data_IF_033523263263
#
_entry.id   IF_033523263263
#
_cell.length_a   1.000
_cell.length_b   1.000
_cell.length_c   1.000
_cell.angle_alpha   90.00
_cell.angle_beta   90.00
_cell.angle_gamma   90.00
#
_symmetry.space_group_name_H-M   'P 1'
#
loop_
_entity.id
_entity.type
_entity.pdbx_description
1 polymer ?
#
# COMPACT_ATOMS: atom_id res chain seq x y z
N UNK A 1 58.80 56.88 21.96
CA UNK A 1 59.00 55.84 20.95
C UNK A 1 59.84 54.74 21.70
N UNK A 2 58.94 53.65 21.30
CA UNK A 2 58.43 53.04 20.02
C UNK A 2 57.39 51.91 20.40
N UNK A 3 56.09 51.72 20.19
CA UNK A 3 55.14 50.93 20.70
C UNK A 3 55.04 49.67 19.61
N UNK A 4 55.56 48.51 19.94
CA UNK A 4 55.23 47.38 18.73
C UNK A 4 53.62 47.12 19.08
N UNK A 5 52.36 47.40 18.72
CA UNK A 5 51.16 46.44 18.39
C UNK A 5 51.31 45.49 17.78
N UNK A 6 51.64 44.01 18.16
CA UNK A 6 50.88 42.89 17.22
C UNK A 6 49.78 42.49 16.97
N UNK A 7 49.35 42.58 15.35
CA UNK A 7 48.16 42.92 15.00
C UNK A 7 47.46 41.07 14.94
N UNK A 8 46.60 40.75 15.57
CA UNK A 8 45.80 39.76 15.44
C UNK A 8 45.34 39.15 14.03
N UNK A 9 45.73 38.65 13.31
CA UNK A 9 44.93 38.43 12.28
C UNK A 9 44.39 36.60 12.92
N UNK A 10 42.77 36.94 13.13
CA UNK A 10 41.34 36.27 13.04
C UNK A 10 41.13 36.16 11.51
N UNK A 11 41.96 34.64 11.38
CA UNK A 11 41.38 33.93 10.07
C UNK A 11 39.85 33.21 10.18
N UNK A 12 38.61 33.76 10.21
CA UNK A 12 37.63 32.84 9.47
C UNK A 12 37.57 31.78 8.93
N UNK A 13 37.84 30.56 9.63
CA UNK A 13 37.59 29.32 8.62
C UNK A 13 35.73 29.37 8.28
N UNK A 14 35.58 30.02 7.08
CA UNK A 14 34.34 29.78 6.68
C UNK A 14 34.08 28.12 6.23
N UNK A 15 33.64 27.42 6.71
CA UNK A 15 33.47 26.28 6.49
C UNK A 15 32.42 26.46 5.34
N UNK A 16 31.98 26.66 4.19
CA UNK A 16 31.23 26.58 3.50
C UNK A 16 30.51 24.84 3.66
N UNK A 17 29.29 24.52 3.72
CA UNK A 17 28.40 23.52 3.65
C UNK A 17 27.83 23.45 2.75
N UNK A 18 29.23 23.14 1.73
CA UNK A 18 28.76 22.72 0.37
C UNK A 18 27.49 21.78 0.54
N UNK A 19 26.25 22.17 0.42
CA UNK A 19 24.72 21.18 0.03
C UNK A 19 25.60 19.92 -0.36
N UNK A 20 25.49 18.88 0.42
CA UNK A 20 25.87 17.41 0.00
C UNK A 20 24.87 17.50 -0.67
N UNK A 21 24.79 17.26 -2.30
CA UNK A 21 23.59 16.59 -3.48
C UNK A 21 22.93 15.06 -2.86
N UNK A 22 23.33 14.37 -1.75
CA UNK A 22 23.21 12.59 -1.36
C UNK A 22 22.04 12.62 -0.05
N UNK A 23 21.63 13.66 0.61
CA UNK A 23 20.28 13.41 1.53
C UNK A 23 19.73 12.96 -0.32
N UNK A 24 19.70 12.01 -0.83
CA UNK A 24 18.75 11.19 -1.04
C UNK A 24 16.85 11.41 -0.73
N UNK A 25 16.40 12.33 -1.33
CA UNK A 25 14.78 12.70 -1.22
C UNK A 25 14.58 11.68 -0.90
N UNK A 26 13.69 10.73 0.25
CA UNK A 26 12.98 9.85 0.67
C UNK A 26 11.44 9.67 -0.03
N UNK A 27 11.70 9.89 -1.59
CA UNK A 27 10.83 9.53 -2.23
C UNK A 27 10.01 8.14 -1.91
N UNK A 28 8.56 8.30 -1.39
CA UNK A 28 7.27 7.43 -1.07
C UNK A 28 7.75 6.65 -2.54
N UNK A 29 7.84 5.31 -2.54
CA UNK A 29 7.29 4.46 -3.07
C UNK A 29 6.38 3.77 -3.25
N UNK A 30 5.31 4.29 -4.66
CA UNK A 30 4.29 3.37 -4.43
C UNK A 30 3.93 2.09 -6.03
N UNK A 31 2.90 1.55 -5.73
CA UNK A 31 2.89 0.94 -6.71
C UNK A 31 1.41 0.93 -6.83
N UNK A 32 0.48 0.43 -7.70
CA UNK A 32 -0.79 0.16 -7.84
C UNK A 32 -0.99 -1.11 -9.07
N UNK A 33 -2.16 -1.83 -8.67
CA UNK A 33 -3.02 -2.26 -9.65
C UNK A 33 -4.10 -2.92 -9.62
N UNK A 34 -4.72 -2.70 -10.53
CA UNK A 34 -6.21 -2.12 -11.33
C UNK A 34 -6.56 -3.50 -11.70
N UNK A 35 -8.02 -3.83 -11.81
CA UNK A 35 -8.92 -4.90 -12.45
C UNK A 35 -10.29 -4.07 -12.64
N UNK A 36 -10.46 -4.58 -13.38
CA UNK A 36 -11.58 -3.91 -14.23
C UNK A 36 -13.01 -4.91 -15.05
N UNK A 37 -13.80 -4.24 -14.53
CA UNK A 37 -15.08 -5.49 -15.13
C UNK A 37 -15.05 -4.80 -16.52
N UNK A 38 -15.67 -5.87 -17.71
CA UNK A 38 -16.01 -5.55 -18.87
C UNK A 38 -17.51 -4.60 -18.91
N UNK A 39 -18.34 -4.87 -18.08
CA UNK A 39 -19.06 -4.34 -17.95
C UNK A 39 -19.72 -4.29 -16.80
N UNK A 40 -20.19 -3.30 -16.16
CA UNK A 40 -20.75 -2.84 -15.05
C UNK A 40 -21.94 -3.64 -14.75
N UNK A 41 -22.99 -3.95 -15.87
CA UNK A 41 -24.11 -4.81 -15.36
C UNK A 41 -24.08 -5.74 -16.50
N UNK A 42 -23.07 -7.22 -16.56
CA UNK A 42 -22.96 -8.16 -17.27
C UNK A 42 -24.10 -8.89 -17.43
N UNK A 43 -23.69 -9.46 -19.08
CA UNK A 43 -25.05 -9.95 -19.47
C UNK A 43 -24.78 -11.48 -18.08
N UNK A 44 -26.35 -11.92 -18.32
CA UNK A 44 -26.39 -13.05 -17.21
C UNK A 44 -26.40 -14.78 -18.28
N UNK A 45 -26.30 -15.53 -17.34
CA UNK A 45 -25.76 -17.13 -17.95
C UNK A 45 -26.44 -17.43 -16.83
N UNK A 46 -26.75 -18.92 -17.64
CA UNK A 46 -27.16 -20.03 -16.85
C UNK A 46 -26.34 -20.32 -14.86
N UNK A 47 -27.42 -20.55 -14.02
CA UNK A 47 -26.66 -20.66 -12.47
C UNK A 47 -25.54 -21.63 -12.51
N UNK A 48 -25.54 -22.60 -13.34
CA UNK A 48 -24.48 -23.58 -13.71
C UNK A 48 -23.14 -23.48 -14.34
N UNK A 49 -23.23 -22.32 -14.93
CA UNK A 49 -21.98 -21.61 -15.33
C UNK A 49 -21.28 -20.55 -14.88
N UNK A 50 -19.90 -20.61 -15.00
CA UNK A 50 -19.42 -19.40 -14.47
C UNK A 50 -19.24 -18.40 -15.66
N UNK A 51 -19.25 -17.01 -15.81
CA UNK A 51 -19.64 -16.06 -16.33
C UNK A 51 -18.11 -14.90 -16.10
N UNK A 52 -17.17 -14.59 -17.00
CA UNK A 52 -15.82 -13.96 -17.28
C UNK A 52 -16.49 -12.54 -17.52
N UNK A 53 -16.05 -11.85 -16.82
CA UNK A 53 -16.31 -10.42 -16.87
C UNK A 53 -15.34 -9.22 -16.65
N UNK A 54 -14.73 -9.22 -18.04
CA UNK A 54 -13.03 -8.72 -17.70
C UNK A 54 -12.10 -9.33 -16.87
N UNK A 55 -11.69 -8.53 -15.83
CA UNK A 55 -10.85 -8.99 -15.03
C UNK A 55 -11.20 -10.30 -13.74
N UNK A 56 -12.84 -10.15 -14.05
CA UNK A 56 -13.24 -11.28 -12.82
C UNK A 56 -13.79 -12.31 -13.30
N UNK A 57 -13.57 -13.18 -12.57
CA UNK A 57 -14.75 -14.57 -12.73
C UNK A 57 -15.47 -14.90 -12.07
N UNK A 58 -17.19 -14.53 -12.60
CA UNK A 58 -18.22 -14.59 -11.68
C UNK A 58 -18.60 -16.43 -11.53
N UNK A 59 -18.29 -16.81 -10.06
CA UNK A 59 -18.48 -18.41 -9.93
C UNK A 59 -20.02 -18.94 -9.61
N UNK A 60 -20.58 -19.63 -10.61
CA UNK A 60 -21.64 -20.41 -10.15
C UNK A 60 -22.12 -20.91 -8.85
N UNK A 61 -23.26 -20.18 -8.62
CA UNK A 61 -23.59 -21.45 -7.34
C UNK A 61 -24.52 -22.47 -7.44
N UNK A 62 -24.19 -23.32 -7.93
CA UNK A 62 -25.21 -24.40 -8.22
C UNK A 62 -25.87 -25.27 -7.28
N UNK A 63 -25.83 -24.83 -5.83
CA UNK A 63 -25.80 -25.27 -5.11
C UNK A 63 -27.21 -24.57 -4.08
N UNK A 64 -27.37 -24.14 -4.68
CA UNK A 64 -28.45 -23.23 -3.71
C UNK A 64 -29.97 -23.42 -4.66
N UNK A 65 -30.78 -24.12 -3.82
CA UNK A 65 -31.74 -25.06 -4.88
C UNK A 65 -33.11 -25.07 -6.06
N UNK A 66 -32.74 -23.99 -6.13
CA UNK A 66 -33.49 -23.89 -7.62
C UNK A 66 -32.90 -23.32 -8.98
N UNK A 67 -32.74 -24.12 -9.76
CA UNK A 67 -32.70 -23.65 -11.26
C UNK A 67 -32.82 -22.46 -11.78
N UNK A 68 -33.17 -21.83 -11.31
CA UNK A 68 -33.67 -19.99 -11.67
C UNK A 68 -33.04 -19.14 -11.21
N UNK A 69 -31.61 -19.33 -10.70
CA UNK A 69 -30.46 -18.62 -10.35
C UNK A 69 -29.87 -18.29 -11.66
N UNK A 70 -29.15 -17.15 -11.90
CA UNK A 70 -28.51 -16.62 -12.92
C UNK A 70 -26.70 -16.08 -13.15
N UNK A 71 -26.10 -16.32 -13.20
CA UNK A 71 -24.71 -15.70 -12.49
C UNK A 71 -24.16 -14.21 -13.41
N UNK A 72 -24.08 -13.55 -12.81
CA UNK A 72 -23.72 -12.43 -13.50
C UNK A 72 -24.85 -10.92 -13.06
N UNK A 73 -26.13 -11.62 -12.65
CA UNK A 73 -27.44 -10.84 -12.47
C UNK A 73 -27.28 -10.44 -10.49
N UNK A 74 -26.24 -9.97 -9.95
CA UNK A 74 -26.00 -9.38 -8.97
C UNK A 74 -26.59 -9.71 -7.61
N UNK A 75 -26.97 -11.12 -7.69
CA UNK A 75 -27.42 -11.83 -6.17
C UNK A 75 -26.73 -13.26 -6.17
N UNK A 76 -26.30 -12.96 -4.72
CA UNK A 76 -25.64 -14.42 -4.34
C UNK A 76 -24.06 -14.67 -5.38
N UNK A 77 -23.39 -13.75 -5.49
CA UNK A 77 -22.13 -13.82 -6.45
C UNK A 77 -20.72 -14.17 -6.22
N UNK A 78 -20.00 -15.24 -5.66
CA UNK A 78 -18.63 -15.28 -5.87
C UNK A 78 -17.86 -14.44 -6.81
N UNK A 79 -17.26 -13.63 -7.23
CA UNK A 79 -16.37 -12.92 -7.86
C UNK A 79 -14.85 -13.06 -7.54
N UNK A 80 -14.00 -13.99 -8.23
CA UNK A 80 -12.53 -14.31 -8.24
C UNK A 80 -12.13 -12.86 -9.12
N UNK A 81 -10.81 -12.07 -8.86
CA UNK A 81 -9.76 -11.82 -9.30
C UNK A 81 -8.00 -11.53 -8.72
N UNK A 82 -7.04 -11.31 -9.63
CA UNK A 82 -5.93 -10.97 -9.50
C UNK A 82 -5.48 -9.70 -9.35
N UNK A 83 -4.90 -8.72 -8.59
CA UNK A 83 -3.77 -7.90 -8.80
C UNK A 83 -2.93 -8.35 -9.08
N UNK A 84 -2.38 -8.11 -10.55
CA UNK A 84 -1.19 -7.90 -10.87
C UNK A 84 0.07 -6.47 -11.09
N UNK A 85 0.74 -7.05 -9.98
CA UNK A 85 2.03 -5.17 -9.98
C UNK A 85 2.94 -5.32 -10.82
N UNK A 86 3.21 -6.63 -11.39
CA UNK A 86 4.70 -6.71 -12.44
C UNK A 86 4.51 -5.83 -13.76
N UNK A 87 3.28 -5.41 -14.33
CA UNK A 87 3.26 -4.21 -15.01
C UNK A 87 3.51 -2.70 -14.21
N UNK A 88 3.71 -2.46 -13.11
CA UNK A 88 3.84 -1.36 -12.28
C UNK A 88 5.41 -0.42 -12.71
N UNK A 89 5.61 0.02 -13.27
CA UNK A 89 6.94 0.55 -13.56
C UNK A 89 7.98 0.76 -11.86
N UNK A 90 7.22 0.54 -11.19
CA UNK A 90 7.97 0.96 -9.83
C UNK A 90 8.04 -0.57 -8.90
N UNK A 91 7.22 -1.38 -9.89
CA UNK A 91 7.40 -2.64 -8.84
C UNK A 91 9.05 -3.42 -8.51
N UNK A 92 9.75 -2.97 -9.20
CA UNK A 92 11.50 -3.71 -9.29
C UNK A 92 11.65 -2.95 -7.83
N UNK A 93 11.89 -1.86 -8.35
CA UNK A 93 12.06 -0.72 -6.97
C UNK A 93 11.34 -0.50 -5.99
N UNK A 94 9.91 -1.31 -6.03
CA UNK A 94 9.65 -1.04 -4.25
C UNK A 94 9.94 -2.49 -3.97
N UNK A 95 9.81 -3.97 -4.59
CA UNK A 95 10.66 -5.32 -4.07
C UNK A 95 11.86 -4.90 -3.48
N UNK A 96 12.38 -3.38 -3.69
CA UNK A 96 13.85 -3.36 -3.27
C UNK A 96 13.73 -3.11 -1.93
N UNK A 97 12.73 -2.61 -1.09
CA UNK A 97 12.12 -1.51 -0.30
C UNK A 97 12.07 -2.56 1.16
N UNK A 98 12.16 -3.75 1.10
CA UNK A 98 11.43 -5.03 1.93
C UNK A 98 10.09 -4.53 2.99
N UNK A 99 9.46 -3.67 3.04
CA UNK A 99 8.20 -3.36 3.57
C UNK A 99 7.08 -3.06 3.04
N UNK A 100 5.78 -2.78 3.42
CA UNK A 100 4.44 -1.47 2.86
C UNK A 100 4.51 -0.89 4.23
N UNK A 101 4.60 -0.26 3.96
CA UNK A 101 3.99 1.09 5.26
C UNK A 101 2.28 1.46 5.13
N UNK A 102 1.43 1.44 4.18
CA UNK A 102 0.13 1.94 3.56
C UNK A 102 0.18 1.01 2.37
N UNK A 103 -1.54 0.10 2.86
CA UNK A 103 -2.03 -0.48 1.25
C UNK A 103 -3.35 -0.21 1.69
N UNK A 104 -4.02 0.97 0.91
CA UNK A 104 -5.12 1.73 0.47
C UNK A 104 -5.95 0.77 -0.93
N UNK A 105 -6.95 0.27 -0.28
CA UNK A 105 -7.78 -0.84 -1.34
C UNK A 105 -9.08 0.24 -1.62
N UNK A 106 -9.39 0.20 -2.74
CA UNK A 106 -10.91 0.87 -3.39
C UNK A 106 -11.28 -0.42 -3.97
N UNK A 107 -12.72 -0.07 -3.80
CA UNK A 107 -13.41 -1.44 -4.69
C UNK A 107 -15.14 -1.08 -4.99
N UNK A 108 -15.45 -1.40 -6.33
CA UNK A 108 -16.34 -0.48 -6.31
C UNK A 108 -17.53 -1.38 -7.30
N UNK A 109 -18.80 -1.48 -5.71
CA UNK A 109 -19.46 -2.20 -6.60
C UNK A 109 -21.03 -1.84 -7.15
N UNK A 110 -21.62 -2.85 -7.79
CA UNK A 110 -22.97 -2.66 -8.37
C UNK A 110 -23.89 -3.60 -8.08
N UNK A 111 -24.82 -3.60 -7.44
CA UNK A 111 -25.95 -4.50 -7.22
C UNK A 111 -27.61 -3.81 -6.80
N UNK A 112 -28.11 -5.04 -7.72
CA UNK A 112 -29.93 -4.88 -7.61
C UNK A 112 -30.48 -5.18 -6.37
N UNK A 113 -29.64 -5.69 -5.36
CA UNK A 113 -29.86 -6.45 -4.38
C UNK A 113 -30.12 -5.73 -3.07
N UNK A 114 -31.43 -5.18 -2.82
CA UNK A 114 -31.69 -4.28 -1.65
C UNK A 114 -32.64 -4.99 -0.54
N UNK A 115 -32.42 -5.37 0.28
CA UNK A 115 -33.19 -5.38 1.53
C UNK A 115 -34.13 -4.25 2.26
N UNK A 116 -35.26 -3.76 2.48
CA UNK A 116 -35.69 -2.86 3.10
C UNK A 116 -34.89 -1.22 3.25
N UNK A 117 -34.31 -1.24 1.56
CA UNK A 117 -33.56 -0.10 1.23
C UNK A 117 -32.28 -0.29 1.61
N UNK A 118 -31.73 -1.39 2.41
CA UNK A 118 -30.06 -1.31 2.38
C UNK A 118 -29.69 -3.02 1.63
N UNK A 119 -28.58 -2.64 0.87
CA UNK A 119 -27.87 -2.98 0.36
C UNK A 119 -27.20 -4.18 1.18
N UNK A 120 -26.71 -5.39 -0.21
CA UNK A 120 -25.87 -6.80 0.42
C UNK A 120 -25.11 -6.66 1.54
N UNK A 121 -24.82 -7.80 2.19
CA UNK A 121 -24.26 -8.10 3.24
C UNK A 121 -22.71 -8.77 2.62
N UNK A 122 -22.30 -7.52 1.85
CA UNK A 122 -20.85 -7.61 1.20
C UNK A 122 -19.85 -8.65 2.28
N UNK A 123 -19.25 -9.12 2.11
CA UNK A 123 -17.50 -9.85 2.14
C UNK A 123 -16.61 -9.86 1.51
N UNK A 124 -15.40 -9.14 1.71
CA UNK A 124 -14.16 -9.46 0.90
C UNK A 124 -12.84 -10.35 2.00
N UNK A 125 -12.22 -11.09 1.00
CA UNK A 125 -11.33 -11.78 1.59
C UNK A 125 -10.15 -11.90 1.03
N UNK A 126 -9.29 -11.82 1.10
CA UNK A 126 -8.04 -11.46 0.13
C UNK A 126 -6.49 -12.55 0.76
N UNK A 127 -5.82 -12.60 0.21
CA UNK A 127 -4.80 -13.75 -0.23
C UNK A 127 -5.27 -15.11 0.71
N UNK A 128 -5.65 -16.32 0.50
CA UNK A 128 -5.14 -17.18 1.21
C UNK A 128 -4.62 -18.41 0.75
N UNK A 129 -3.60 -19.33 1.24
CA UNK A 129 -3.69 -20.51 0.94
C UNK A 129 -4.07 -21.89 2.46
N UNK A 130 -5.16 -22.10 1.94
CA UNK A 130 -5.79 -22.90 2.94
C UNK A 130 -6.98 -22.41 3.92
N UNK A 131 -7.38 -21.61 3.68
CA UNK A 131 -8.87 -21.47 4.23
C UNK A 131 -9.03 -20.67 5.59
N UNK A 132 -7.71 -20.43 5.95
CA UNK A 132 -7.61 -19.22 6.73
C UNK A 132 -6.60 -18.10 5.97
N UNK A 133 -7.85 -16.83 5.11
CA UNK A 133 -7.29 -15.81 4.82
C UNK A 133 -6.21 -15.63 5.49
N UNK A 134 -4.96 -14.98 5.26
CA UNK A 134 -3.94 -14.17 5.56
C UNK A 134 -4.40 -12.64 6.38
N UNK A 135 -5.35 -12.61 5.83
CA UNK A 135 -6.34 -10.92 6.19
C UNK A 135 -7.59 -11.60 6.78
N UNK A 136 -8.00 -10.48 7.54
CA UNK A 136 -9.28 -10.20 8.33
C UNK A 136 -10.69 -9.85 7.20
N UNK A 137 -11.49 -10.51 7.13
CA UNK A 137 -12.50 -10.50 6.44
C UNK A 137 -13.34 -9.00 6.57
N UNK A 138 -12.99 -8.27 5.35
CA UNK A 138 -13.63 -7.24 5.33
C UNK A 138 -15.32 -7.09 4.92
N UNK A 139 -15.92 -7.22 5.99
CA UNK A 139 -17.41 -6.42 6.22
C UNK A 139 -18.01 -5.29 5.03
N UNK A 140 -18.91 -5.59 4.26
CA UNK A 140 -19.38 -4.34 3.86
C UNK A 140 -20.66 -4.54 3.87
N UNK A 141 -21.39 -4.88 4.66
CA UNK A 141 -22.96 -4.66 5.35
C UNK A 141 -23.41 -3.59 5.40
N UNK A 142 -24.70 -3.34 4.79
CA UNK A 142 -25.09 -1.94 5.39
C UNK A 142 -24.12 -0.63 4.65
N UNK A 143 -23.73 -0.52 4.18
CA UNK A 143 -22.84 0.80 3.71
C UNK A 143 -23.47 1.28 2.01
N UNK A 144 -24.21 0.78 1.24
CA UNK A 144 -25.16 0.79 0.31
C UNK A 144 -26.42 1.23 0.61
N UNK A 145 -27.15 2.13 -0.27
CA UNK A 145 -28.42 2.45 -0.25
C UNK A 145 -29.16 2.52 -1.56
N UNK A 146 -30.48 1.88 -2.05
CA UNK A 146 -31.05 1.44 -2.98
C UNK A 146 -32.03 0.88 -2.71
N UNK A 147 -33.30 0.70 -4.11
CA UNK A 147 -34.19 0.31 -4.52
C UNK A 147 -34.17 -0.92 -5.11
N UNK A 148 -34.72 -2.50 -4.68
CA UNK A 148 -35.07 -3.68 -4.69
C UNK A 148 -35.22 -3.79 -6.04
N UNK A 149 -34.61 -4.01 -7.11
CA UNK A 149 -34.53 -4.78 -8.41
C UNK A 149 -34.30 -3.28 -9.59
N UNK A 150 -33.17 -2.31 -8.84
CA UNK A 150 -32.74 -0.87 -9.28
C UNK A 150 -30.75 -1.23 -8.86
N UNK A 151 -30.48 -1.37 -10.22
CA UNK A 151 -28.77 -1.19 -10.52
C UNK A 151 -28.25 0.08 -9.59
N UNK A 152 -27.85 0.15 -8.75
CA UNK A 152 -27.33 1.10 -7.65
C UNK A 152 -25.78 0.88 -7.65
N UNK A 153 -24.96 1.63 -7.25
CA UNK A 153 -23.40 1.71 -7.20
C UNK A 153 -22.63 2.42 -6.05
N UNK A 154 -21.85 2.07 -5.93
CA UNK A 154 -20.98 2.64 -4.58
C UNK A 154 -19.87 1.78 -4.39
N UNK A 155 -19.04 2.83 -3.97
CA UNK A 155 -17.63 2.58 -3.92
C UNK A 155 -16.46 3.11 -2.40
N UNK A 156 -16.06 1.78 -1.84
CA UNK A 156 -15.57 1.81 -0.83
C UNK A 156 -14.15 1.84 -0.66
N UNK A 157 -13.19 2.30 0.53
CA UNK A 157 -12.13 2.54 0.06
C UNK A 157 -12.04 2.51 1.97
N UNK A 158 -10.66 1.39 2.60
CA UNK A 158 -10.21 1.30 2.89
C UNK A 158 -8.34 1.02 3.19
N UNK A 159 -7.78 1.64 4.32
CA UNK A 159 -6.60 1.17 4.77
C UNK A 159 -6.68 -0.26 5.58
N UNK A 160 -6.04 -1.13 4.63
CA UNK A 160 -5.57 -2.66 4.85
C UNK A 160 -4.58 -2.50 6.28
N UNK A 161 -3.42 -1.51 6.19
CA UNK A 161 -2.67 -1.60 7.31
C UNK A 161 -3.74 -0.84 8.74
N UNK A 162 -3.45 0.14 8.47
CA UNK A 162 -4.26 1.13 9.52
C UNK A 162 -5.57 1.11 10.00
N UNK A 163 -6.23 0.50 9.40
CA UNK A 163 -7.97 0.25 9.69
C UNK A 163 -8.42 -1.36 9.62
N UNK A 164 -7.92 -1.86 8.69
CA UNK A 164 -8.06 -3.53 8.72
C UNK A 164 -7.00 -4.24 9.61
N UNK A 165 -5.77 -3.45 10.44
CA UNK A 165 -4.99 -3.67 11.15
C UNK A 165 -4.08 -4.97 10.29
N UNK A 166 -3.88 -4.75 9.46
CA UNK A 166 -3.16 -6.02 8.29
C UNK A 166 -1.56 -5.71 8.30
N UNK A 167 -0.22 -6.72 8.58
CA UNK A 167 0.96 -6.56 8.64
C UNK A 167 1.54 -6.65 7.38
N UNK A 168 1.94 -5.20 7.08
CA UNK A 168 3.08 -4.61 6.35
C UNK A 168 3.79 -5.05 5.87
N UNK A 169 4.26 -6.08 6.97
CA UNK A 169 5.50 -7.18 6.37
C UNK A 169 5.53 -8.34 5.95
N UNK A 170 4.19 -9.02 6.45
CA UNK A 170 3.19 -9.81 5.55
C UNK A 170 2.54 -9.64 4.00
N UNK A 171 1.81 -8.62 4.03
CA UNK A 171 1.79 -8.06 2.81
C UNK A 171 2.69 -7.81 1.46
N UNK A 172 4.30 -7.16 2.01
CA UNK A 172 5.49 -7.44 1.15
C UNK A 172 5.96 -8.65 1.28
N UNK A 173 6.18 -9.36 2.20
CA UNK A 173 6.33 -11.31 1.80
C UNK A 173 5.81 -11.49 1.17
N UNK A 174 4.06 -11.72 0.87
CA UNK A 174 3.26 -12.43 -0.42
C UNK A 174 3.55 -11.98 -1.65
N UNK A 175 3.90 -10.56 -1.60
CA UNK A 175 3.73 -10.01 -3.15
C UNK A 175 5.12 -10.52 -3.51
N UNK A 176 6.19 -10.45 -2.99
CA UNK A 176 7.27 -11.06 -3.16
C UNK A 176 7.63 -12.49 -3.58
N UNK A 177 6.85 -13.49 -2.51
CA UNK A 177 6.83 -14.64 -2.92
C UNK A 177 6.15 -15.25 -4.05
N UNK A 178 5.06 -14.35 -4.55
CA UNK A 178 3.76 -14.54 -5.38
C UNK A 178 3.88 -13.73 -6.87
N UNK A 179 5.26 -13.45 -7.09
CA UNK A 179 5.92 -12.98 -7.95
C UNK A 179 4.72 -11.51 -8.40
N UNK A 180 4.19 -10.97 -7.75
CA UNK A 180 3.24 -9.69 -7.98
C UNK A 180 1.80 -10.04 -7.62
N UNK A 181 1.49 -11.07 -7.70
CA UNK A 181 0.30 -11.76 -7.86
C UNK A 181 -0.75 -11.28 -6.64
N UNK A 182 -1.47 -10.78 -6.36
CA UNK A 182 -2.64 -10.88 -5.13
C UNK A 182 -4.05 -10.70 -5.23
N UNK A 183 -4.09 -12.36 -5.02
CA UNK A 183 -5.38 -12.76 -5.54
C UNK A 183 -6.64 -12.30 -4.26
N UNK A 184 -7.99 -12.10 -4.92
CA UNK A 184 -9.17 -11.25 -4.11
C UNK A 184 -10.04 -12.45 -4.52
N UNK A 185 -11.35 -12.24 -3.53
CA UNK A 185 -12.38 -13.02 -3.77
C UNK A 185 -13.47 -11.52 -3.06
N UNK A 186 -14.61 -11.49 -3.71
CA UNK A 186 -15.88 -10.69 -3.00
C UNK A 186 -16.83 -12.13 -3.22
N UNK A 187 -17.44 -12.11 -2.47
CA UNK A 187 -18.82 -12.90 -2.27
C UNK A 187 -19.92 -12.41 -1.70
N UNK A 188 -21.26 -12.32 -1.58
CA UNK A 188 -22.63 -11.75 -1.69
C UNK A 188 -22.52 -11.37 -2.94
N UNK A 189 -24.27 -10.53 -2.74
CA UNK A 189 -25.19 -10.07 -3.98
C UNK A 189 -24.45 -8.68 -4.43
N UNK A 190 -23.82 -8.75 -5.16
CA UNK A 190 -22.93 -7.29 -6.30
C UNK A 190 -22.12 -8.29 -6.98
N UNK A 191 -22.18 -7.45 -8.12
CA UNK A 191 -21.06 -7.35 -9.11
C UNK A 191 -19.80 -6.83 -8.62
N UNK A 192 -18.46 -6.88 -8.78
CA UNK A 192 -17.14 -6.25 -8.70
C UNK A 192 -17.26 -5.77 -10.06
N UNK A 193 -17.45 -4.04 -10.11
CA UNK A 193 -17.35 -3.40 -11.66
C UNK A 193 -15.70 -2.77 -11.57
N UNK A 194 -15.36 -2.61 -10.22
CA UNK A 194 -13.55 -2.08 -10.35
C UNK A 194 -13.29 -2.72 -8.89
N UNK A 195 -11.79 -2.88 -8.73
CA UNK A 195 -11.09 -2.98 -7.73
C UNK A 195 -9.75 -2.57 -8.34
N UNK A 196 -9.07 -1.47 -7.35
CA UNK A 196 -7.68 -1.13 -7.03
C UNK A 196 -6.96 -1.25 -5.80
N UNK A 197 -5.86 -1.70 -5.66
CA UNK A 197 -4.82 -1.81 -4.32
C UNK A 197 -3.89 -0.62 -4.98
N UNK A 198 -3.29 -0.54 -3.84
CA UNK A 198 -2.25 0.72 -4.18
C UNK A 198 -1.24 0.41 -2.79
N UNK A 199 0.10 -0.02 -3.06
CA UNK A 199 0.66 -0.36 -1.83
C UNK A 199 1.94 0.63 -2.15
N UNK A 200 2.37 1.49 -0.93
CA UNK A 200 3.58 2.31 -0.32
C UNK A 200 4.40 1.99 0.51
N UNK A 201 5.83 2.07 0.12
CA UNK A 201 6.86 1.76 1.39
C UNK A 201 7.38 3.28 0.77
N UNK A 202 8.02 3.42 2.13
CA UNK A 202 8.71 4.25 2.84
C UNK A 202 10.18 3.54 2.58
N UNK A 203 11.08 4.51 2.09
CA UNK A 203 12.36 4.00 1.90
C UNK A 203 13.06 4.06 3.31
N UNK A 204 13.74 2.46 3.43
CA UNK A 204 14.64 2.47 4.58
C UNK A 204 15.83 3.48 4.59
N UNK A 205 16.25 4.33 5.36
CA UNK A 205 17.84 5.18 5.62
C UNK A 205 18.61 3.86 5.25
N UNK A 206 19.33 4.11 4.13
CA UNK A 206 20.44 3.17 3.74
C UNK A 206 21.71 3.13 5.04
N UNK A 207 22.14 2.01 5.64
CA UNK A 207 22.85 1.59 6.49
C UNK A 207 24.42 2.98 6.49
N UNK A 208 24.48 3.09 5.36
CA UNK A 208 25.95 3.70 4.06
C UNK A 208 25.18 5.29 4.94
N UNK A 209 24.46 6.11 4.89
CA UNK A 209 24.20 7.27 5.34
C UNK A 209 24.01 7.12 6.77
N UNK A 210 23.61 6.58 7.54
CA UNK A 210 23.22 6.71 9.14
C UNK A 210 25.12 6.58 9.45
N UNK A 211 26.06 5.07 9.07
CA UNK A 211 27.19 5.37 9.16
C UNK A 211 28.22 6.62 9.06
N UNK A 212 27.67 7.25 8.06
CA UNK A 212 28.43 8.73 7.57
C UNK A 212 28.31 9.20 8.90
N UNK A 213 26.51 9.64 9.19
CA UNK A 213 26.31 10.62 10.25
C UNK A 213 26.69 10.24 11.29
N UNK A 214 26.71 9.19 11.53
CA UNK A 214 27.72 8.97 12.85
C UNK A 214 29.15 8.92 12.84
N UNK A 215 30.07 8.61 12.01
CA UNK A 215 31.12 9.41 11.23
C UNK A 215 31.64 10.38 11.45
N UNK A 216 30.45 11.43 10.70
CA UNK A 216 30.63 12.89 10.86
C UNK A 216 30.69 13.54 12.63
N UNK A 217 29.71 12.74 13.00
CA UNK A 217 29.54 13.30 14.32
C UNK A 217 30.53 13.15 15.43
N UNK A 218 31.29 12.07 14.99
CA UNK A 218 32.29 11.40 15.73
C UNK A 218 33.67 12.18 15.44
N UNK A 219 33.90 13.01 14.07
CA UNK A 219 34.93 13.99 14.21
C UNK A 219 35.05 14.73 14.26
N UNK A 220 33.61 15.65 14.65
CA UNK A 220 33.36 16.97 15.04
C UNK A 220 33.65 16.87 16.52
N UNK A 221 33.37 16.13 17.63
CA UNK A 221 33.71 15.58 18.83
C UNK A 221 35.29 15.35 19.32
N UNK A 222 35.76 14.60 18.16
CA UNK A 222 37.32 14.50 18.19
C UNK A 222 38.38 15.88 17.98
N UNK A 223 37.53 16.47 17.47
CA UNK A 223 38.70 18.00 16.78
C UNK A 223 38.17 19.22 17.77
N UNK A 224 36.50 19.31 18.82
CA UNK A 224 36.53 20.16 19.94
C UNK A 224 37.45 20.06 20.99
N UNK A 225 38.03 18.36 21.28
CA UNK A 225 38.64 17.91 22.22
C UNK A 225 39.67 18.64 22.33
N UNK A 226 40.49 18.37 20.92
CA UNK A 226 41.83 18.48 20.93
C UNK A 226 42.11 19.88 20.94
N UNK A 227 40.94 20.89 20.71
CA UNK A 227 41.53 22.16 20.81
C UNK A 227 40.76 22.72 22.34
N UNK A 228 40.35 22.18 23.17
CA UNK A 228 40.30 22.29 24.67
C UNK A 228 41.55 21.72 25.11
N UNK A 229 42.11 20.44 24.96
CA UNK A 229 43.30 20.20 25.89
C UNK A 229 44.11 21.32 25.20
N UNK A 230 44.59 21.58 23.76
CA UNK A 230 45.49 22.81 23.49
C UNK A 230 45.79 23.83 24.05
N UNK A 231 44.09 24.78 24.70
CA UNK A 231 44.03 25.74 25.16
C UNK A 231 44.74 25.74 26.86
N UNK A 232 44.43 24.65 27.41
CA UNK A 232 44.24 24.26 29.04
C UNK A 232 46.79 24.04 28.87
N UNK A 233 47.00 23.56 28.05
CA UNK A 233 48.19 23.49 27.75
C UNK A 233 48.87 25.32 28.02
N UNK A 234 48.65 26.34 27.25
CA UNK A 234 48.72 27.17 27.04
C UNK A 234 48.81 28.57 28.67
N UNK A 235 48.04 27.94 29.17
CA UNK A 235 47.79 28.45 31.00
C UNK A 235 48.77 27.77 31.70
N UNK A 236 49.43 27.27 31.36
CA UNK A 236 50.56 26.52 32.08
C UNK A 236 51.78 26.75 32.22
N UNK A 237 52.57 27.76 31.22
CA UNK A 237 53.47 28.28 30.98
C UNK A 237 53.63 30.14 31.19
#
# INVERSE_FOLDING_TARGET
MTSLRTSLYTALLGFSLGAMPWLASANTLQISATARSAAAQPITVPGSQHLVNGDYTIFSNPDWPNNFYLTGDGIDETTRWSFDFTNDPGYAAFLANGTVTEATYTITLNTKYFFDGVGPPGAITYPSEGGNGLFPLWNLSGQMTGVGGQWSRATFTTQLVSQQGMNGTELFGWLASHGGLFPMVFADDAVVVESRLTLMAQPVPEPGAVALLLAGLAGVAGVVRRRGAAATAERLN
#
